data_IF_054569507276
#
_entry.id   IF_054569507276
#
_cell.length_a   1.000
_cell.length_b   1.000
_cell.length_c   1.000
_cell.angle_alpha   90.00
_cell.angle_beta   90.00
_cell.angle_gamma   90.00
#
_symmetry.space_group_name_H-M   'P 1'
#
loop_
_entity.id
_entity.type
_entity.pdbx_description
1 polymer ?
#
# COMPACT_ATOMS: atom_id res chain seq x y z
N UNK A 1 10.62 -10.19 -19.89
CA UNK A 1 9.99 -9.08 -19.55
C UNK A 1 8.87 -9.39 -18.66
N UNK A 2 8.62 -9.70 -17.18
CA UNK A 2 8.21 -9.81 -16.40
C UNK A 2 6.92 -9.49 -16.55
N UNK A 3 5.57 -9.95 -17.12
CA UNK A 3 4.17 -9.30 -16.94
C UNK A 3 3.86 -8.41 -16.04
N UNK A 4 2.73 -7.25 -16.08
CA UNK A 4 2.68 -6.03 -15.53
C UNK A 4 2.10 -6.95 -14.29
N UNK A 5 1.45 -7.61 -14.54
CA UNK A 5 0.44 -8.39 -13.85
C UNK A 5 1.47 -9.26 -12.40
N UNK A 6 2.58 -9.60 -12.96
CA UNK A 6 3.49 -10.51 -12.01
C UNK A 6 3.72 -8.99 -10.63
N UNK A 7 3.86 -8.18 -11.23
CA UNK A 7 4.49 -6.92 -10.16
C UNK A 7 3.11 -6.51 -8.90
N UNK A 8 2.19 -6.87 -9.43
CA UNK A 8 1.15 -6.39 -8.76
C UNK A 8 0.50 -7.73 -8.36
N UNK A 9 1.00 -8.73 -8.18
CA UNK A 9 0.45 -10.42 -7.57
C UNK A 9 2.24 -10.95 -8.01
N UNK A 10 3.10 -10.74 -6.54
CA UNK A 10 4.23 -11.31 -6.62
C UNK A 10 4.20 -13.04 -5.81
N UNK A 11 3.75 -13.76 -6.27
CA UNK A 11 4.14 -15.35 -5.86
C UNK A 11 5.38 -15.42 -4.67
N UNK A 12 6.06 -14.68 -4.34
CA UNK A 12 6.85 -14.95 -3.64
C UNK A 12 6.71 -13.75 -2.25
N UNK A 13 6.75 -14.36 -0.84
CA UNK A 13 7.31 -13.43 0.18
C UNK A 13 7.59 -11.99 0.36
N UNK A 14 8.61 -11.88 -0.35
CA UNK A 14 9.25 -10.98 -0.67
C UNK A 14 8.79 -9.55 -1.71
N UNK A 15 7.90 -10.06 -2.53
CA UNK A 15 7.45 -9.24 -2.78
C UNK A 15 6.15 -8.44 -2.74
N UNK A 16 5.31 -9.37 -1.85
CA UNK A 16 4.18 -8.91 -0.29
C UNK A 16 4.84 -7.99 0.25
N UNK A 17 6.23 -7.69 0.82
CA UNK A 17 6.98 -7.12 1.71
C UNK A 17 7.32 -5.79 0.91
N UNK A 18 7.72 -5.96 -0.03
CA UNK A 18 8.17 -4.74 -0.85
C UNK A 18 6.86 -3.72 -1.05
N UNK A 19 5.57 -4.36 -1.27
CA UNK A 19 4.64 -3.41 -1.54
C UNK A 19 4.44 -2.96 -0.33
N UNK A 20 3.81 -3.68 0.62
CA UNK A 20 3.76 -3.19 1.82
C UNK A 20 4.74 -1.88 2.27
N UNK A 21 6.34 -1.95 1.94
CA UNK A 21 7.01 -1.23 2.59
C UNK A 21 6.68 0.36 1.66
N UNK A 22 6.38 -0.11 0.43
CA UNK A 22 6.17 1.04 -0.94
C UNK A 22 4.72 1.95 -0.49
N UNK A 23 3.67 0.93 0.15
CA UNK A 23 2.42 1.23 0.36
C UNK A 23 2.72 2.38 1.69
N UNK A 24 3.35 2.01 2.45
CA UNK A 24 3.38 2.84 3.94
C UNK A 24 4.48 4.29 3.30
N UNK A 25 5.50 4.09 2.62
CA UNK A 25 6.44 5.06 1.92
C UNK A 25 5.31 6.44 1.21
N UNK A 26 4.34 5.34 0.70
CA UNK A 26 2.95 6.24 -0.30
C UNK A 26 2.71 7.33 1.16
N UNK A 27 1.78 6.26 1.98
CA UNK A 27 0.98 6.87 2.66
C UNK A 27 1.65 7.96 3.40
N UNK A 28 3.05 7.88 3.76
CA UNK A 28 3.40 8.94 4.22
C UNK A 28 3.84 10.15 3.73
N UNK A 29 4.30 10.07 2.22
CA UNK A 29 4.28 11.00 1.68
C UNK A 29 2.96 12.24 1.17
N UNK A 30 2.09 11.61 0.99
CA UNK A 30 0.49 11.75 1.30
C UNK A 30 0.39 12.51 2.34
N UNK A 31 -0.20 12.06 3.04
CA UNK A 31 -0.15 12.44 4.64
C UNK A 31 0.61 14.01 5.06
N UNK A 32 2.12 13.75 4.73
CA UNK A 32 3.04 15.11 4.73
C UNK A 32 2.34 16.31 3.89
N UNK A 33 2.21 15.72 2.58
CA UNK A 33 2.02 16.44 1.45
C UNK A 33 0.49 17.54 2.00
N UNK A 34 -0.50 16.69 2.51
CA UNK A 34 -1.92 16.91 2.73
C UNK A 34 -2.08 17.55 4.48
N UNK A 35 -1.06 17.46 4.68
CA UNK A 35 -0.93 17.48 6.64
C UNK A 35 -2.05 18.96 6.85
N UNK A 36 -2.05 19.98 6.10
CA UNK A 36 -2.73 21.37 6.19
C UNK A 36 -4.37 20.53 5.99
N UNK A 37 -4.83 19.71 5.60
CA UNK A 37 -6.04 19.42 5.07
C UNK A 37 -6.57 18.21 6.14
N UNK A 38 -7.01 18.13 7.01
CA UNK A 38 -7.31 16.92 8.25
C UNK A 38 -8.38 15.56 8.00
N UNK A 39 -9.09 16.08 7.02
CA UNK A 39 -10.06 15.45 6.18
C UNK A 39 -9.52 14.62 5.42
N UNK A 40 -8.45 15.37 4.26
CA UNK A 40 -7.64 14.47 3.22
C UNK A 40 -6.81 13.76 4.06
N UNK A 41 -6.15 13.88 5.22
CA UNK A 41 -5.15 12.79 5.84
C UNK A 41 -5.97 11.81 6.06
N UNK A 42 -6.95 11.37 7.17
CA UNK A 42 -8.19 11.06 7.30
C UNK A 42 -8.39 9.90 6.33
N UNK A 43 -8.91 10.20 5.34
CA UNK A 43 -9.20 9.59 4.01
C UNK A 43 -8.21 8.60 3.78
N UNK A 44 -6.54 9.85 3.43
CA UNK A 44 -5.28 8.88 3.10
C UNK A 44 -5.23 7.60 4.10
N UNK A 45 -5.28 7.99 5.31
CA UNK A 45 -4.80 6.89 6.31
C UNK A 45 -5.85 5.73 6.28
N UNK A 46 -7.08 6.09 5.93
CA UNK A 46 -8.09 4.90 5.92
C UNK A 46 -7.90 4.34 4.63
N UNK A 47 -7.45 4.79 4.00
CA UNK A 47 -7.14 3.99 2.25
C UNK A 47 -6.21 3.22 2.49
N UNK A 48 -5.20 3.77 3.18
CA UNK A 48 -3.89 3.00 3.61
C UNK A 48 -4.27 1.77 3.88
N UNK A 49 -4.72 1.98 4.96
CA UNK A 49 -5.39 0.89 6.10
C UNK A 49 -5.69 0.09 5.21
N UNK A 50 -6.77 0.39 4.35
CA UNK A 50 -7.83 -0.82 3.38
C UNK A 50 -6.72 -1.66 2.28
N UNK A 51 -5.82 -0.99 2.12
CA UNK A 51 -5.06 -1.69 1.12
C UNK A 51 -4.07 -2.72 1.75
N UNK A 52 -3.75 -2.16 2.97
CA UNK A 52 -2.57 -2.89 3.62
C UNK A 52 -3.66 -4.09 4.32
N UNK A 53 -4.54 -3.95 4.32
CA UNK A 53 -5.32 -5.03 5.40
C UNK A 53 -5.67 -6.05 4.25
N UNK A 54 -5.91 -5.63 2.68
CA UNK A 54 -6.44 -6.36 1.42
C UNK A 54 -4.81 -7.59 1.09
N UNK A 55 -3.55 -6.55 1.33
CA UNK A 55 -2.93 -7.60 1.39
C UNK A 55 -2.22 -8.39 2.04
N UNK A 56 -2.55 -8.24 3.14
CA UNK A 56 -2.59 -9.82 4.26
C UNK A 56 -3.81 -10.69 4.47
N UNK A 57 -4.87 -10.04 3.72
CA UNK A 57 -5.31 -11.30 3.73
C UNK A 57 -5.10 -12.30 2.48
N UNK A 58 -4.94 -11.60 1.38
CA UNK A 58 -4.25 -11.55 -0.16
C UNK A 58 -3.01 -12.88 0.17
N UNK A 59 -2.21 -12.50 1.16
CA UNK A 59 -1.03 -13.31 1.73
C UNK A 59 -1.25 -14.81 2.32
N UNK A 60 -2.59 -14.39 2.82
CA UNK A 60 -2.99 -15.81 3.58
C UNK A 60 -3.25 -16.93 2.97
N UNK A 61 -3.54 -16.54 1.37
CA UNK A 61 -4.36 -17.81 0.43
C UNK A 61 -2.72 -17.85 -0.52
#
# INVERSE_FOLDING_TARGET
MPAIGELWSPRTDGGVALQVVVTIALVATLVWLLRSERALVLLVIGTGCAVLGWYGIGSLH
#
